data_IF_470345136691
#
_entry.id   IF_470345136691
#
_cell.length_a   1.000
_cell.length_b   1.000
_cell.length_c   1.000
_cell.angle_alpha   90.00
_cell.angle_beta   90.00
_cell.angle_gamma   90.00
#
_symmetry.space_group_name_H-M   'P 1'
#
loop_
_entity.id
_entity.type
_entity.pdbx_description
1 polymer ?
#
# COMPACT_ATOMS: atom_id res chain seq x y z
N UNK A 1 -2.02 -2.75 84.54
CA UNK A 1 -2.03 -1.12 84.12
C UNK A 1 -0.62 -1.42 83.34
N UNK A 2 -0.61 -1.17 82.02
CA UNK A 2 -0.17 -0.71 80.79
C UNK A 2 -0.30 -1.88 79.73
N UNK A 3 -1.03 -1.17 78.92
CA UNK A 3 -0.79 -0.52 77.37
C UNK A 3 0.33 -1.50 76.57
N UNK A 4 -0.30 -1.80 75.23
CA UNK A 4 0.63 -2.56 74.15
C UNK A 4 -0.50 -2.41 73.11
N UNK A 5 -1.40 -0.97 72.52
CA UNK A 5 -0.62 -0.53 71.31
C UNK A 5 -0.74 -1.66 70.12
N UNK A 6 -1.33 -0.52 69.32
CA UNK A 6 -2.17 -0.85 67.87
C UNK A 6 -0.80 -0.88 67.58
N UNK A 7 -0.43 -1.44 66.66
CA UNK A 7 0.44 -1.05 65.40
C UNK A 7 -0.49 -1.38 63.60
N UNK A 8 -1.16 -0.62 63.33
CA UNK A 8 -1.76 -0.95 61.55
C UNK A 8 -0.87 -0.02 60.90
N UNK A 9 -0.23 -1.13 60.35
CA UNK A 9 0.79 -0.75 58.83
C UNK A 9 -0.30 -0.26 57.73
N UNK A 10 -0.39 0.68 57.61
CA UNK A 10 -0.91 1.46 56.26
C UNK A 10 -0.05 1.59 55.44
N UNK A 11 -0.09 0.30 54.55
CA UNK A 11 0.51 0.23 53.35
C UNK A 11 0.40 0.91 52.37
N UNK A 12 0.69 2.18 52.22
CA UNK A 12 0.24 3.18 50.70
C UNK A 12 0.45 2.93 49.92
N UNK A 13 -0.16 2.10 48.94
CA UNK A 13 -0.34 1.90 47.20
C UNK A 13 -0.39 2.99 46.66
N UNK A 14 1.05 4.09 46.31
CA UNK A 14 1.14 4.76 45.27
C UNK A 14 0.52 4.45 44.06
N UNK A 15 -0.97 4.18 43.74
CA UNK A 15 -1.40 3.43 42.52
C UNK A 15 -0.35 5.04 40.99
N UNK A 16 0.57 4.32 40.60
CA UNK A 16 1.19 4.77 39.25
C UNK A 16 0.21 4.86 38.48
N UNK A 17 -0.49 6.08 38.59
CA UNK A 17 -1.49 5.94 37.05
C UNK A 17 -0.36 6.72 36.46
N UNK A 18 -0.44 5.60 35.75
CA UNK A 18 0.31 5.83 34.12
C UNK A 18 -0.96 6.92 33.48
N UNK A 19 -1.16 7.72 33.14
CA UNK A 19 -1.64 8.54 32.11
C UNK A 19 -1.37 7.42 30.37
N UNK A 20 -2.06 7.10 30.45
CA UNK A 20 -2.26 6.86 28.78
C UNK A 20 -2.19 7.83 28.39
N UNK A 21 -1.15 8.78 28.07
CA UNK A 21 -1.15 9.67 26.79
C UNK A 21 -0.81 8.36 25.94
N UNK A 22 -1.40 8.42 24.70
CA UNK A 22 -1.51 7.90 23.93
C UNK A 22 -0.47 8.64 23.45
N UNK A 23 0.56 7.55 22.74
CA UNK A 23 1.53 7.69 22.18
C UNK A 23 1.14 8.30 20.74
N UNK A 24 1.92 9.74 20.66
CA UNK A 24 1.77 10.36 19.12
C UNK A 24 2.56 9.58 18.32
N UNK A 25 1.63 10.06 17.25
CA UNK A 25 2.19 8.87 16.22
C UNK A 25 3.66 9.95 15.50
N UNK A 26 4.64 9.33 15.91
CA UNK A 26 6.48 9.65 15.87
C UNK A 26 6.63 9.02 14.02
N UNK A 27 7.52 9.60 13.29
CA UNK A 27 8.16 9.40 12.02
C UNK A 27 9.66 10.26 12.14
N UNK A 28 10.67 9.16 12.12
CA UNK A 28 12.08 9.22 12.35
C UNK A 28 12.54 8.83 10.85
N UNK A 29 13.35 10.30 10.36
CA UNK A 29 14.32 10.13 9.09
C UNK A 29 14.83 8.94 9.48
N UNK A 30 15.61 8.25 8.19
CA UNK A 30 16.59 6.79 7.81
C UNK A 30 17.35 6.99 6.91
N UNK A 31 18.42 6.50 6.84
CA UNK A 31 19.38 6.08 5.70
C UNK A 31 18.57 5.49 4.91
N UNK A 32 18.23 4.69 3.23
CA UNK A 32 18.10 4.20 3.02
C UNK A 32 18.94 2.93 2.77
N UNK A 33 19.86 3.81 2.95
CA UNK A 33 21.04 2.55 2.27
C UNK A 33 22.87 3.31 3.06
N UNK A 34 24.11 2.73 3.54
CA UNK A 34 24.97 3.44 3.80
C UNK A 34 25.58 4.01 2.79
N UNK A 35 25.68 3.16 1.37
CA UNK A 35 26.23 3.67 0.44
C UNK A 35 25.15 5.17 -0.26
N UNK A 36 24.44 5.65 0.39
CA UNK A 36 23.14 6.43 -0.89
C UNK A 36 22.56 7.44 0.55
N UNK A 37 22.66 9.02 0.27
CA UNK A 37 22.40 9.54 0.98
C UNK A 37 20.50 10.30 0.50
N UNK A 38 20.38 11.04 1.06
CA UNK A 38 18.86 12.39 1.00
C UNK A 38 19.34 13.34 -0.62
N UNK A 39 18.85 13.24 -1.47
CA UNK A 39 19.29 13.77 -3.04
C UNK A 39 20.21 13.01 -3.82
N UNK A 40 20.91 12.26 -3.55
CA UNK A 40 21.66 11.24 -4.32
C UNK A 40 20.93 10.70 -5.45
N UNK A 41 21.50 10.15 -6.51
CA UNK A 41 20.81 9.20 -7.75
C UNK A 41 21.18 7.44 -7.69
N UNK A 42 20.23 6.87 -7.43
CA UNK A 42 20.53 5.73 -8.24
C UNK A 42 19.77 4.82 -9.22
N UNK A 43 20.18 4.82 -9.84
CA UNK A 43 19.53 4.08 -11.37
C UNK A 43 18.50 5.23 -11.84
N UNK A 44 18.77 6.11 -12.18
CA UNK A 44 18.80 7.25 -12.47
C UNK A 44 16.87 7.77 -11.64
N UNK A 45 16.79 7.46 -10.52
CA UNK A 45 15.64 7.66 -9.46
C UNK A 45 17.15 8.53 -8.39
N UNK A 46 16.15 9.78 -8.32
CA UNK A 46 16.63 10.21 -7.05
C UNK A 46 15.83 10.30 -5.77
N UNK A 47 16.70 10.24 -4.47
CA UNK A 47 16.73 9.66 -3.32
C UNK A 47 15.77 10.83 -2.39
N UNK A 48 14.57 11.16 -2.23
CA UNK A 48 13.85 12.06 -1.77
C UNK A 48 13.88 12.00 -0.31
N UNK A 49 14.25 11.09 0.17
CA UNK A 49 14.54 10.71 1.61
C UNK A 49 13.86 9.33 2.20
N UNK A 50 13.63 9.07 3.59
CA UNK A 50 12.92 7.65 3.86
C UNK A 50 12.23 7.52 5.28
N UNK A 51 11.67 7.45 5.97
CA UNK A 51 10.59 7.62 7.35
C UNK A 51 10.93 6.13 7.74
N UNK A 52 11.09 6.03 8.95
CA UNK A 52 10.43 5.01 9.75
C UNK A 52 9.10 5.22 10.99
N UNK A 53 8.34 4.48 10.45
CA UNK A 53 6.87 5.45 11.00
C UNK A 53 7.01 4.19 12.61
N UNK A 54 6.19 5.34 13.36
CA UNK A 54 6.33 4.50 14.89
C UNK A 54 4.54 3.77 14.62
N UNK A 55 4.58 2.62 15.32
CA UNK A 55 3.25 1.78 15.53
C UNK A 55 2.11 2.96 16.64
N UNK A 56 1.12 3.50 15.67
CA UNK A 56 0.02 4.43 16.46
C UNK A 56 -1.53 3.97 16.55
N UNK A 57 -2.41 4.12 16.94
CA UNK A 57 -3.30 3.88 17.06
C UNK A 57 -4.23 5.83 16.99
N UNK A 58 -5.23 5.53 15.88
CA UNK A 58 -6.33 7.00 15.73
C UNK A 58 -7.70 6.41 15.17
N UNK A 59 -8.53 6.74 16.29
CA UNK A 59 -9.90 6.74 15.99
C UNK A 59 -10.32 5.14 15.88
N UNK A 60 -9.34 4.13 16.61
CA UNK A 60 -9.82 2.71 16.87
C UNK A 60 -9.48 2.11 15.47
N UNK A 61 -8.44 2.79 14.58
CA UNK A 61 -7.55 2.18 13.65
C UNK A 61 -5.93 2.20 14.05
N UNK A 62 -5.56 0.63 14.05
CA UNK A 62 -4.20 0.62 14.44
C UNK A 62 -3.28 1.24 13.06
N UNK A 63 -2.63 1.97 13.10
CA UNK A 63 -1.73 2.13 11.66
C UNK A 63 -0.56 1.00 11.83
N UNK A 64 -0.62 0.02 10.98
CA UNK A 64 -0.12 -0.87 10.65
C UNK A 64 -0.21 -1.58 9.03
N UNK A 65 0.44 -2.77 8.50
CA UNK A 65 -0.43 -3.51 7.69
C UNK A 65 -0.71 -2.43 6.16
N UNK A 66 0.59 -1.76 6.09
CA UNK A 66 -0.25 -0.41 4.73
C UNK A 66 0.48 -1.15 3.41
N UNK A 67 -0.90 -1.25 2.64
CA UNK A 67 -0.57 -2.14 1.10
C UNK A 67 -0.91 -0.85 0.14
N UNK A 68 -0.84 -0.27 -0.03
CA UNK A 68 -1.21 1.20 -0.99
C UNK A 68 -1.65 2.38 -0.70
N UNK A 69 -0.91 2.96 -1.32
CA UNK A 69 -0.60 4.27 -1.41
C UNK A 69 -1.68 5.54 -2.48
N UNK A 70 -1.91 6.31 -1.92
CA UNK A 70 -2.64 7.29 -3.39
C UNK A 70 -2.43 8.80 -2.77
N UNK A 71 -1.73 9.85 -4.07
CA UNK A 71 -1.55 10.83 -3.47
C UNK A 71 -2.83 11.79 -4.19
N UNK A 72 -3.68 12.58 -3.11
CA UNK A 72 -4.48 13.46 -3.66
C UNK A 72 -3.66 14.63 -3.68
N UNK A 73 -3.86 15.46 -5.03
CA UNK A 73 -2.77 16.46 -5.29
C UNK A 73 -4.24 17.96 -4.44
N UNK A 74 -5.61 17.61 -5.03
CA UNK A 74 -6.23 18.89 -4.50
C UNK A 74 -6.20 19.05 -3.13
N UNK A 75 -6.13 18.26 -2.47
CA UNK A 75 -6.09 18.02 -0.70
C UNK A 75 -4.86 17.93 -0.21
N UNK A 76 -3.50 17.62 -0.37
CA UNK A 76 -2.23 17.89 -0.25
C UNK A 76 -2.45 16.66 0.79
N UNK A 77 -3.13 15.54 0.71
CA UNK A 77 -2.93 14.08 1.36
C UNK A 77 -2.85 13.38 0.74
N UNK A 78 -1.61 12.15 1.51
CA UNK A 78 -1.55 11.05 1.03
C UNK A 78 -2.09 9.87 1.58
N UNK A 79 -3.26 9.10 1.18
CA UNK A 79 -3.63 8.52 1.35
C UNK A 79 -3.28 7.07 1.92
N UNK A 80 -2.77 6.27 2.64
CA UNK A 80 -2.39 5.06 3.05
C UNK A 80 -3.20 3.80 3.70
N UNK A 81 -3.16 2.85 2.52
CA UNK A 81 -4.29 1.73 2.80
C UNK A 81 -3.80 1.01 3.89
N UNK A 82 -4.75 0.10 4.73
CA UNK A 82 -4.04 -1.01 5.21
C UNK A 82 -4.90 -2.55 4.68
N UNK A 83 -4.10 -3.51 4.77
CA UNK A 83 -4.44 -4.83 4.38
C UNK A 83 -5.64 -5.25 5.21
N UNK A 84 -6.03 -4.48 6.68
CA UNK A 84 -7.11 -4.64 7.09
C UNK A 84 -8.44 -3.62 7.12
N UNK A 85 -8.18 -2.71 5.94
CA UNK A 85 -9.39 -2.15 5.79
C UNK A 85 -9.63 -1.19 6.39
N UNK A 86 -8.59 -0.32 6.77
CA UNK A 86 -8.66 0.72 7.07
C UNK A 86 -7.68 1.91 5.94
N UNK A 87 -8.33 2.82 6.22
CA UNK A 87 -7.78 4.29 5.50
C UNK A 87 -7.34 5.23 6.74
N UNK A 88 -5.92 5.16 6.37
CA UNK A 88 -5.10 6.51 7.33
C UNK A 88 -5.18 7.72 6.22
N UNK A 89 -4.77 8.69 6.45
CA UNK A 89 -4.82 9.71 5.87
C UNK A 89 -3.32 10.32 6.68
N UNK A 90 -2.04 10.56 5.58
CA UNK A 90 -0.95 11.25 6.10
C UNK A 90 -0.82 12.73 5.45
N UNK A 91 0.25 13.25 5.76
CA UNK A 91 0.49 15.15 5.48
C UNK A 91 2.49 14.63 5.46
N UNK A 92 2.89 14.67 4.02
CA UNK A 92 4.15 14.21 4.14
C UNK A 92 4.66 15.87 4.19
N UNK A 93 6.23 16.14 5.05
CA UNK A 93 6.78 17.30 5.06
C UNK A 93 7.62 17.45 4.24
N UNK A 94 8.22 18.11 3.77
CA UNK A 94 8.95 18.95 2.58
C UNK A 94 9.49 20.23 2.80
N UNK A 95 10.91 19.75 2.76
CA UNK A 95 12.07 20.91 2.66
C UNK A 95 11.46 21.73 1.03
N UNK A 96 12.87 23.37 1.72
CA UNK A 96 12.33 23.53 0.16
C UNK A 96 13.41 23.63 -0.77
N UNK A 97 14.07 22.39 -1.01
CA UNK A 97 14.71 21.21 -1.86
C UNK A 97 13.55 20.01 -2.02
N UNK A 98 12.74 19.69 -1.64
CA UNK A 98 11.78 18.76 -1.56
C UNK A 98 12.17 17.58 -1.37
N UNK A 99 13.03 17.73 0.00
CA UNK A 99 13.18 16.46 0.30
C UNK A 99 12.41 16.10 1.47
N UNK A 100 12.03 14.51 1.52
CA UNK A 100 10.87 14.31 2.52
C UNK A 100 11.79 14.66 3.98
N UNK A 101 11.32 15.05 4.93
CA UNK A 101 11.94 15.15 6.17
C UNK A 101 10.80 14.77 7.47
N UNK A 102 9.51 14.99 7.11
CA UNK A 102 8.32 14.00 8.05
C UNK A 102 7.54 13.95 7.83
N UNK A 103 6.24 13.29 8.62
CA UNK A 103 5.14 12.66 8.01
C UNK A 103 4.18 12.95 9.49
N UNK A 104 3.00 13.54 8.66
CA UNK A 104 2.13 13.50 10.14
C UNK A 104 1.00 12.47 9.81
N UNK A 105 0.25 11.46 10.97
CA UNK A 105 -0.88 10.88 10.75
C UNK A 105 -1.80 12.26 11.16
N UNK A 106 -2.98 12.32 10.20
CA UNK A 106 -3.81 12.98 10.51
C UNK A 106 -5.17 12.98 11.01
N UNK A 107 -5.48 11.73 9.96
CA UNK A 107 -6.95 11.21 10.31
C UNK A 107 -7.21 9.41 9.90
N UNK A 108 -7.82 8.47 10.46
CA UNK A 108 -8.23 6.98 10.02
C UNK A 108 -9.40 7.14 9.99
N UNK A 109 -9.90 6.57 9.24
CA UNK A 109 -11.12 5.71 9.22
C UNK A 109 -11.50 4.43 8.58
N UNK A 110 -12.38 3.45 9.15
CA UNK A 110 -12.42 1.90 8.62
C UNK A 110 -13.20 2.16 7.20
N UNK A 111 -12.74 1.29 6.01
CA UNK A 111 -13.89 0.69 4.71
C UNK A 111 -14.72 0.46 5.88
N UNK A 112 -16.01 0.55 4.71
CA UNK A 112 -17.46 0.28 5.16
C UNK A 112 -17.85 -0.38 4.06
N UNK A 113 -18.99 -1.14 3.94
CA UNK A 113 -19.70 -1.58 3.40
C UNK A 113 -20.48 -1.08 2.49
N UNK A 114 -21.99 -1.30 1.82
CA UNK A 114 -22.99 -0.85 1.89
C UNK A 114 -23.93 -0.46 2.41
N UNK A 115 -23.79 -1.29 3.76
CA UNK A 115 -24.93 -0.65 4.59
C UNK A 115 -24.00 -0.16 5.97
N UNK A 116 -22.84 1.11 5.71
CA UNK A 116 -22.28 2.08 6.25
C UNK A 116 -21.41 1.26 7.39
N UNK A 117 -21.26 -0.03 7.80
CA UNK A 117 -20.48 -1.42 8.64
C UNK A 117 -19.32 -1.16 8.30
N UNK A 118 -18.47 -0.85 9.20
CA UNK A 118 -16.54 -1.51 9.13
C UNK A 118 -16.54 -2.75 8.40
N UNK A 119 -15.76 -2.61 7.40
CA UNK A 119 -15.19 -3.87 6.81
C UNK A 119 -14.93 -5.01 7.80
N UNK A 120 -14.98 -6.31 7.93
CA UNK A 120 -14.44 -7.54 8.76
C UNK A 120 -14.34 -8.72 7.71
N UNK A 121 -13.04 -9.36 7.99
CA UNK A 121 -12.31 -10.62 7.69
C UNK A 121 -13.46 -11.56 7.57
N UNK A 122 -13.57 -12.32 6.47
CA UNK A 122 -12.54 -12.33 5.43
C UNK A 122 -12.89 -11.25 4.14
N UNK A 123 -13.64 -9.82 4.09
CA UNK A 123 -13.99 -8.75 3.72
C UNK A 123 -13.27 -7.90 3.34
N UNK A 124 -12.33 -7.15 4.69
CA UNK A 124 -11.35 -6.54 4.84
C UNK A 124 -9.67 -6.37 4.28
N UNK A 125 -9.51 -7.24 3.56
CA UNK A 125 -8.08 -7.59 3.11
C UNK A 125 -8.22 -6.76 1.89
N UNK A 126 -7.64 -5.51 1.96
CA UNK A 126 -7.78 -4.83 1.05
C UNK A 126 -6.06 -4.15 0.64
N UNK A 127 -5.85 -4.39 -0.30
CA UNK A 127 -4.26 -4.36 -0.75
C UNK A 127 -3.85 -3.15 -1.79
N UNK A 128 -4.52 -3.46 -2.94
CA UNK A 128 -4.10 -2.17 -3.91
C UNK A 128 -4.81 -1.13 -3.82
N UNK A 129 -4.45 0.50 -3.95
CA UNK A 129 -5.23 1.71 -3.69
C UNK A 129 -4.72 2.47 -5.19
N UNK A 130 -6.08 2.60 -5.64
CA UNK A 130 -5.57 3.91 -6.68
C UNK A 130 -6.64 5.04 -6.64
N UNK A 131 -6.17 6.14 -7.11
CA UNK A 131 -7.51 7.42 -6.87
C UNK A 131 -8.18 7.90 -8.32
N UNK A 132 -9.03 8.57 -8.11
CA UNK A 132 -9.70 9.83 -9.33
C UNK A 132 -9.84 10.70 -9.06
N UNK A 133 -9.94 11.86 -9.76
CA UNK A 133 -10.01 13.10 -9.14
C UNK A 133 -9.26 13.76 -8.12
N UNK A 134 -7.84 13.43 -8.44
CA UNK A 134 -6.64 13.37 -7.44
C UNK A 134 -6.19 15.03 -8.16
N UNK A 135 -6.24 15.67 -9.13
CA UNK A 135 -5.73 16.72 -9.36
C UNK A 135 -6.55 17.22 -10.40
N UNK A 136 -8.05 17.18 -10.37
CA UNK A 136 -8.72 18.15 -11.13
C UNK A 136 -8.88 19.35 -10.70
N UNK A 137 -8.58 20.29 -9.62
CA UNK A 137 -8.65 21.45 -8.82
C UNK A 137 -10.04 21.71 -7.93
N UNK A 138 -10.78 20.30 -7.88
CA UNK A 138 -11.58 20.21 -7.35
C UNK A 138 -11.35 19.35 -5.56
N UNK A 139 -11.43 20.07 -4.51
CA UNK A 139 -10.85 19.63 -3.86
C UNK A 139 -11.55 19.16 -2.98
N UNK A 140 -12.17 17.52 -2.80
CA UNK A 140 -13.10 16.94 -2.05
C UNK A 140 -13.88 15.69 -2.97
N UNK A 141 -13.55 15.75 -4.23
CA UNK A 141 -14.27 14.88 -4.62
C UNK A 141 -13.38 13.61 -5.46
N UNK A 142 -12.83 13.65 -4.65
CA UNK A 142 -11.68 12.16 -4.77
C UNK A 142 -12.61 10.97 -5.05
N UNK A 143 -12.20 10.14 -5.55
CA UNK A 143 -12.53 8.95 -5.31
C UNK A 143 -11.48 7.89 -5.34
N UNK A 144 -11.76 6.80 -4.54
CA UNK A 144 -10.52 5.81 -4.05
C UNK A 144 -11.11 4.82 -4.49
N UNK A 145 -10.13 3.61 -5.25
CA UNK A 145 -10.66 2.28 -5.65
C UNK A 145 -9.34 1.55 -5.51
N UNK A 146 -10.05 0.56 -4.86
CA UNK A 146 -9.48 -0.41 -3.71
C UNK A 146 -9.65 -1.59 -4.17
N UNK A 147 -8.49 -2.49 -3.88
CA UNK A 147 -8.93 -4.25 -5.02
C UNK A 147 -8.28 -4.92 -3.23
N UNK A 148 -9.37 -6.03 -3.23
CA UNK A 148 -9.21 -6.71 -2.16
C UNK A 148 -8.75 -8.15 -2.62
N UNK A 149 -8.01 -8.98 -1.84
CA UNK A 149 -6.95 -10.15 -1.91
C UNK A 149 -8.18 -11.65 -1.55
N UNK A 150 -8.35 -11.91 -0.15
CA UNK A 150 -9.04 -13.20 -0.19
C UNK A 150 -10.11 -13.23 -1.48
N UNK A 151 -11.32 -11.92 -1.17
CA UNK A 151 -12.61 -11.69 -2.11
C UNK A 151 -12.44 -10.91 -2.69
N UNK A 152 -11.82 -11.39 -4.06
CA UNK A 152 -11.59 -10.92 -5.22
C UNK A 152 -12.82 -9.61 -5.86
N UNK A 153 -12.55 -8.45 -5.43
CA UNK A 153 -13.79 -7.50 -5.94
C UNK A 153 -12.67 -6.03 -6.32
N UNK A 154 -13.13 -5.01 -6.44
CA UNK A 154 -12.59 -3.80 -6.65
C UNK A 154 -13.77 -2.90 -6.23
N UNK A 155 -13.41 -2.25 -5.12
CA UNK A 155 -14.30 -1.43 -4.78
C UNK A 155 -14.20 0.27 -4.93
N UNK A 156 -15.41 0.85 -5.19
CA UNK A 156 -15.13 2.43 -4.68
C UNK A 156 -15.43 2.83 -3.89
N UNK A 157 -14.85 3.42 -3.15
CA UNK A 157 -14.86 4.52 -1.83
C UNK A 157 -14.19 6.15 -1.57
N UNK A 158 -14.84 6.66 -0.61
CA UNK A 158 -14.73 8.11 -0.89
C UNK A 158 -13.42 8.13 0.07
N UNK A 159 -12.81 9.25 0.51
CA UNK A 159 -11.69 9.24 1.14
C UNK A 159 -11.91 8.79 3.10
N UNK A 160 -13.50 9.35 3.01
CA UNK A 160 -13.53 8.66 4.54
C UNK A 160 -13.73 7.18 4.96
N UNK A 161 -13.60 6.38 3.74
CA UNK A 161 -13.72 4.97 3.79
C UNK A 161 -15.30 4.69 3.33
N UNK A 162 -16.20 5.74 3.36
CA UNK A 162 -17.83 5.26 3.03
C UNK A 162 -17.68 4.57 1.14
N UNK A 163 -18.39 3.57 1.65
CA UNK A 163 -18.75 2.74 0.10
C UNK A 163 -19.56 3.65 -0.89
N UNK A 164 -19.09 3.33 -2.15
CA UNK A 164 -19.83 4.26 -3.69
C UNK A 164 -19.80 3.30 -4.58
N UNK A 165 -19.56 2.09 -4.17
CA UNK A 165 -19.93 1.10 -5.58
C UNK A 165 -18.51 0.03 -5.54
N UNK A 166 -19.46 -1.19 -6.64
CA UNK A 166 -18.42 -1.95 -6.64
C UNK A 166 -18.46 -2.33 -8.20
N UNK A 167 -16.96 -2.02 -8.94
CA UNK A 167 -16.73 -2.42 -10.50
C UNK A 167 -16.80 -3.35 -10.38
N UNK A 168 -17.61 -3.84 -11.84
CA UNK A 168 -17.86 -5.01 -12.72
C UNK A 168 -16.74 -5.84 -13.00
N UNK A 169 -15.49 -6.72 -12.26
CA UNK A 169 -14.57 -7.18 -12.39
C UNK A 169 -14.75 -8.50 -13.70
N UNK A 170 -13.94 -8.71 -14.42
CA UNK A 170 -13.83 -10.03 -15.84
C UNK A 170 -13.95 -10.91 -14.82
N UNK A 171 -14.71 -11.79 -15.88
CA UNK A 171 -15.43 -13.34 -15.09
C UNK A 171 -14.47 -13.71 -14.16
N UNK A 172 -13.28 -13.93 -14.85
CA UNK A 172 -11.89 -14.62 -14.43
C UNK A 172 -11.41 -14.44 -13.08
N UNK A 173 -11.31 -12.77 -12.38
CA UNK A 173 -10.22 -12.68 -11.41
C UNK A 173 -11.69 -12.30 -10.58
N UNK A 174 -13.09 -13.19 -10.76
CA UNK A 174 -14.15 -12.90 -9.71
C UNK A 174 -14.44 -13.81 -8.98
N UNK A 175 -13.92 -15.26 -9.72
CA UNK A 175 -13.72 -16.57 -8.95
C UNK A 175 -12.27 -16.62 -7.88
N UNK A 176 -11.98 -17.39 -7.14
CA UNK A 176 -11.23 -17.67 -6.24
C UNK A 176 -10.93 -18.80 -6.53
N UNK A 177 -11.57 -19.84 -7.45
CA UNK A 177 -10.69 -21.07 -7.87
C UNK A 177 -9.91 -20.83 -8.84
N UNK A 178 -9.72 -19.63 -9.49
CA UNK A 178 -8.05 -19.17 -10.48
C UNK A 178 -7.67 -18.92 -9.73
N UNK A 179 -7.26 -18.28 -8.88
CA UNK A 179 -6.03 -17.95 -7.98
C UNK A 179 -5.25 -19.04 -7.54
N UNK A 180 -3.87 -19.23 -7.30
CA UNK A 180 -2.96 -20.51 -6.22
C UNK A 180 -2.98 -20.64 -5.13
N UNK A 181 -3.51 -19.34 -4.44
CA UNK A 181 -3.56 -19.11 -3.19
C UNK A 181 -4.80 -18.33 -3.06
N UNK A 182 -5.98 -17.94 -2.06
CA UNK A 182 -7.02 -16.93 -1.63
C UNK A 182 -5.51 -15.55 -1.19
N UNK A 183 -4.79 -16.27 -0.79
CA UNK A 183 -4.03 -14.64 -0.13
C UNK A 183 -2.46 -14.18 -1.45
N UNK A 184 -3.25 -15.08 -2.77
CA UNK A 184 -2.23 -14.37 -3.48
C UNK A 184 -3.11 -13.46 -4.62
N UNK A 185 -3.92 -12.79 -4.56
CA UNK A 185 -5.11 -12.26 -5.46
C UNK A 185 -4.82 -11.00 -5.80
N UNK A 186 -5.60 -10.09 -5.89
CA UNK A 186 -5.54 -8.80 -6.97
C UNK A 186 -4.30 -7.50 -6.01
N UNK A 187 -3.38 -7.92 -6.12
CA UNK A 187 -2.35 -6.48 -5.27
C UNK A 187 -2.59 -5.24 -5.81
N UNK A 188 -2.75 -5.12 -7.39
CA UNK A 188 -1.70 -4.09 -8.00
C UNK A 188 -3.39 -3.31 -8.83
N UNK A 189 -3.35 -2.20 -8.74
CA UNK A 189 -4.40 -1.01 -9.69
C UNK A 189 -3.76 -0.16 -9.46
N UNK A 190 -4.38 0.19 -10.63
CA UNK A 190 -4.01 2.09 -11.29
C UNK A 190 -4.99 2.32 -12.57
N UNK A 191 -5.24 3.40 -12.37
CA UNK A 191 -6.41 3.99 -13.25
C UNK A 191 -5.62 5.35 -14.62
N UNK A 192 -5.92 4.87 -15.52
CA UNK A 192 -4.98 5.23 -16.65
C UNK A 192 -6.45 5.69 -17.70
N UNK A 193 -5.69 7.49 -18.01
CA UNK A 193 -7.29 8.25 -18.54
C UNK A 193 -7.40 7.49 -20.31
N UNK A 194 -6.67 6.71 -20.74
CA UNK A 194 -7.03 5.97 -22.07
C UNK A 194 -8.13 4.30 -21.77
N UNK A 195 -7.46 3.60 -20.85
CA UNK A 195 -7.45 2.48 -20.80
C UNK A 195 -8.49 2.01 -19.44
N UNK A 196 -8.68 3.22 -18.37
CA UNK A 196 -9.66 3.08 -17.43
C UNK A 196 -8.46 2.38 -16.56
N UNK A 197 -9.17 1.23 -15.69
CA UNK A 197 -8.88 0.99 -14.16
C UNK A 197 -8.18 -0.56 -14.91
N UNK A 198 -7.13 -0.30 -14.62
CA UNK A 198 -5.84 -1.38 -15.01
C UNK A 198 -5.95 -2.59 -13.53
N UNK A 199 -5.63 -4.04 -13.40
CA UNK A 199 -5.90 -4.61 -12.48
C UNK A 199 -4.23 -5.69 -12.80
N UNK A 200 -3.59 -5.77 -12.03
CA UNK A 200 -2.81 -6.99 -11.99
C UNK A 200 -3.08 -8.04 -9.92
N UNK A 201 -3.14 -9.14 -10.56
CA UNK A 201 -2.77 -10.21 -9.71
C UNK A 201 -1.19 -10.10 -9.39
N UNK A 202 -1.07 -10.69 -7.74
CA UNK A 202 0.22 -11.13 -7.34
C UNK A 202 1.18 -11.59 -7.89
N UNK A 203 0.41 -12.89 -8.27
CA UNK A 203 1.10 -13.93 -8.84
C UNK A 203 0.13 -14.67 -10.11
N UNK A 204 1.03 -15.36 -10.84
CA UNK A 204 0.12 -15.69 -12.33
C UNK A 204 -0.88 -16.70 -11.42
N UNK A 205 -1.90 -16.77 -12.32
CA UNK A 205 -3.47 -17.51 -12.08
C UNK A 205 -3.06 -18.71 -12.12
N UNK A 206 -3.71 -19.89 -11.54
CA UNK A 206 -3.34 -20.87 -11.66
C UNK A 206 -3.02 -21.54 -12.84
N UNK A 207 -3.95 -21.37 -14.13
CA UNK A 207 -3.23 -21.78 -15.28
C UNK A 207 -2.43 -21.05 -16.39
N UNK A 208 -1.85 -20.01 -15.55
CA UNK A 208 -0.94 -19.05 -16.08
C UNK A 208 0.38 -19.70 -16.10
N UNK A 209 1.15 -19.14 -16.81
CA UNK A 209 2.95 -19.33 -16.98
C UNK A 209 3.37 -19.14 -15.65
N UNK A 210 4.59 -19.38 -14.53
CA UNK A 210 4.78 -19.40 -13.70
C UNK A 210 5.97 -17.85 -13.87
N UNK A 211 6.20 -17.67 -14.69
CA UNK A 211 7.02 -16.36 -14.80
C UNK A 211 6.30 -14.59 -15.04
N UNK A 212 5.30 -15.05 -15.84
CA UNK A 212 4.26 -13.34 -15.73
C UNK A 212 2.89 -13.80 -14.88
N UNK A 213 2.25 -12.85 -14.84
CA UNK A 213 1.33 -12.37 -14.08
C UNK A 213 0.23 -11.53 -15.96
N UNK A 214 -0.54 -11.44 -15.97
CA UNK A 214 -1.58 -10.24 -17.01
C UNK A 214 -2.26 -9.05 -15.75
N UNK A 215 -2.41 -8.08 -16.99
CA UNK A 215 -3.04 -6.67 -16.54
C UNK A 215 -3.95 -6.81 -17.42
N UNK A 216 -5.14 -6.77 -16.46
CA UNK A 216 -6.65 -6.76 -17.05
C UNK A 216 -7.35 -5.61 -16.57
N UNK A 217 -7.74 -5.05 -17.81
CA UNK A 217 -8.87 -4.28 -18.02
C UNK A 217 -10.39 -4.56 -17.32
N UNK A 218 -11.09 -3.79 -16.62
CA UNK A 218 -12.51 -3.83 -16.60
C UNK A 218 -13.54 -4.92 -17.43
N UNK A 219 -13.22 -4.71 -19.06
CA UNK A 219 -13.42 -5.44 -20.36
C UNK A 219 -13.58 -6.65 -20.55
N UNK A 220 -12.27 -6.47 -19.80
CA UNK A 220 -11.51 -8.19 -20.02
C UNK A 220 -10.50 -8.45 -20.90
N UNK A 221 -9.99 -7.09 -21.37
CA UNK A 221 -8.66 -7.43 -22.21
C UNK A 221 -7.53 -7.54 -21.50
N UNK A 222 -6.39 -8.06 -21.70
CA UNK A 222 -5.43 -8.12 -21.22
C UNK A 222 -4.41 -8.29 -21.67
N UNK A 223 -3.31 -8.22 -21.23
CA UNK A 223 -2.01 -8.29 -21.40
C UNK A 223 -0.49 -8.91 -20.51
N UNK A 224 0.27 -10.21 -21.11
CA UNK A 224 0.76 -10.55 -20.67
C UNK A 224 2.44 -9.53 -19.98
N UNK A 225 2.86 -9.63 -18.69
CA UNK A 225 3.48 -9.18 -17.84
C UNK A 225 4.61 -9.84 -17.83
N UNK A 226 5.59 -9.83 -17.74
CA UNK A 226 6.86 -10.60 -17.64
C UNK A 226 7.09 -10.24 -16.04
N UNK A 227 7.10 -11.11 -15.21
CA UNK A 227 8.18 -10.87 -13.85
C UNK A 227 9.38 -10.52 -13.83
N UNK A 228 10.10 -9.93 -12.56
CA UNK A 228 11.33 -10.37 -12.50
C UNK A 228 11.54 -11.61 -12.55
N UNK A 229 12.77 -12.02 -12.76
CA UNK A 229 13.64 -13.30 -12.36
C UNK A 229 14.40 -13.51 -11.30
N UNK A 230 14.19 -12.56 -10.63
CA UNK A 230 14.20 -12.86 -9.10
C UNK A 230 13.32 -13.98 -8.54
N UNK A 231 14.02 -14.69 -7.52
CA UNK A 231 13.13 -15.85 -7.03
C UNK A 231 11.59 -15.71 -6.18
N UNK A 232 10.78 -16.37 -6.79
CA UNK A 232 9.24 -15.54 -6.09
C UNK A 232 9.05 -14.03 -5.81
N UNK A 233 9.34 -13.71 -7.16
CA UNK A 233 8.78 -12.23 -7.50
C UNK A 233 6.96 -12.37 -8.14
N UNK A 234 6.55 -10.82 -7.25
CA UNK A 234 5.25 -10.79 -7.34
C UNK A 234 5.16 -9.70 -7.71
N UNK A 235 3.79 -9.17 -8.56
CA UNK A 235 3.36 -7.74 -8.63
C UNK A 235 2.63 -6.90 -7.66
N UNK A 236 3.34 -6.31 -6.86
CA UNK A 236 2.25 -5.37 -5.92
C UNK A 236 1.82 -4.44 -5.86
N UNK A 237 2.28 -3.09 -6.92
CA UNK A 237 2.14 -2.23 -7.03
C UNK A 237 1.60 -1.45 -8.57
N UNK A 238 0.95 -0.64 -8.71
CA UNK A 238 0.99 0.02 -9.89
C UNK A 238 0.92 1.65 -10.03
N UNK A 239 1.48 2.12 -11.05
CA UNK A 239 1.22 3.73 -10.85
C UNK A 239 0.81 4.11 -12.59
N UNK A 240 0.04 4.89 -12.97
CA UNK A 240 0.12 5.46 -14.44
C UNK A 240 1.50 6.86 -14.37
N UNK A 241 2.12 6.83 -15.19
CA UNK A 241 3.05 8.49 -15.09
C UNK A 241 3.04 9.10 -16.45
N UNK A 242 3.14 10.31 -15.78
CA UNK A 242 2.59 11.36 -16.81
C UNK A 242 2.59 11.56 -18.21
N UNK A 243 3.51 10.01 -18.69
CA UNK A 243 3.66 9.93 -20.06
C UNK A 243 2.91 8.57 -20.50
N UNK A 244 2.46 8.16 -19.96
CA UNK A 244 1.35 7.16 -19.68
C UNK A 244 1.99 6.00 -19.61
N UNK A 245 2.80 5.69 -19.79
CA UNK A 245 3.58 4.10 -19.24
C UNK A 245 3.19 3.45 -17.40
N UNK A 246 3.41 2.82 -17.16
CA UNK A 246 3.15 1.98 -15.72
C UNK A 246 4.33 2.02 -15.18
N UNK A 247 4.36 2.49 -13.90
CA UNK A 247 5.15 1.86 -12.85
C UNK A 247 5.04 1.17 -12.06
N UNK A 248 5.53 -0.14 -11.88
CA UNK A 248 5.44 -1.35 -11.16
C UNK A 248 5.89 -1.33 -10.32
N UNK A 249 5.89 -1.94 -9.00
CA UNK A 249 6.22 -2.33 -7.72
C UNK A 249 6.74 -3.59 -7.62
N UNK A 250 7.96 -4.83 -8.19
CA UNK A 250 7.65 -5.94 -7.83
C UNK A 250 8.33 -5.93 -6.23
N UNK A 251 8.06 -7.20 -5.81
CA UNK A 251 8.51 -7.76 -4.20
C UNK A 251 8.90 -9.73 -4.56
N UNK A 252 10.44 -9.52 -4.45
CA UNK A 252 10.87 -10.91 -4.34
C UNK A 252 11.24 -11.21 -3.02
N UNK A 253 10.74 -12.02 -2.42
CA UNK A 253 10.72 -12.54 -1.02
C UNK A 253 9.84 -14.05 -0.63
N UNK A 254 11.12 -14.71 -0.60
CA UNK A 254 11.10 -15.94 0.14
C UNK A 254 11.62 -16.66 0.70
N UNK A 255 11.67 -16.20 2.09
CA UNK A 255 11.36 -16.37 3.65
C UNK A 255 12.22 -15.87 4.31
N UNK A 256 12.15 -15.40 6.09
CA UNK A 256 13.14 -14.70 6.64
C UNK A 256 14.16 -15.43 6.38
N UNK A 257 15.24 -13.90 6.81
CA UNK A 257 16.45 -13.94 6.69
C UNK A 257 17.14 -14.29 5.01
N UNK A 258 16.34 -14.43 4.34
CA UNK A 258 16.49 -14.28 2.76
C UNK A 258 16.46 -12.86 2.35
N UNK A 259 17.31 -12.20 1.42
CA UNK A 259 16.96 -11.08 0.88
C UNK A 259 15.78 -10.59 0.47
N UNK A 260 15.63 -9.69 1.02
CA UNK A 260 14.44 -8.50 0.36
C UNK A 260 14.55 -8.13 -1.35
N UNK A 261 13.93 -8.12 -2.04
CA UNK A 261 14.47 -7.37 -3.29
C UNK A 261 12.83 -7.05 -3.64
N UNK A 262 13.27 -5.38 -4.09
CA UNK A 262 12.08 -4.98 -4.32
C UNK A 262 12.66 -4.01 -5.71
N UNK A 263 11.68 -4.30 -7.03
CA UNK A 263 12.23 -3.73 -8.29
C UNK A 263 11.07 -2.60 -8.45
N UNK A 264 11.85 -1.84 -9.10
CA UNK A 264 11.25 -0.89 -9.75
C UNK A 264 10.89 -0.84 -11.17
N UNK A 265 10.10 -0.98 -11.67
CA UNK A 265 10.02 -1.41 -13.50
C UNK A 265 9.12 -0.60 -13.59
N UNK A 266 9.17 -0.24 -15.03
CA UNK A 266 8.78 0.45 -16.36
C UNK A 266 8.06 -0.26 -17.63
N UNK A 267 6.87 0.29 -17.87
CA UNK A 267 6.13 -0.99 -18.67
C UNK A 267 5.10 -0.09 -19.78
N UNK A 268 5.66 0.48 -20.91
CA UNK A 268 4.72 1.29 -22.14
C UNK A 268 3.69 -0.13 -22.11
N UNK A 269 2.60 0.96 -22.13
CA UNK A 269 1.00 1.07 -22.32
C UNK A 269 0.79 0.51 -23.67
N UNK A 270 0.23 -0.90 -24.09
CA UNK A 270 0.38 -0.90 -26.03
C UNK A 270 -0.77 0.26 -26.15
N UNK A 271 -0.20 0.35 -28.03
CA UNK A 271 -1.23 0.96 -28.23
C UNK A 271 -2.28 0.25 -28.76
N UNK A 272 -3.45 0.81 -29.31
CA UNK A 272 -5.49 0.36 -29.23
C UNK A 272 -4.93 -0.77 -30.62
N UNK A 273 -5.14 -2.06 -30.33
CA UNK A 273 -5.15 -3.29 -30.81
C UNK A 273 -3.78 -4.42 -30.64
N UNK A 274 -2.88 -3.54 -30.09
CA UNK A 274 -1.92 -4.25 -29.43
C UNK A 274 -2.08 -5.51 -28.51
N UNK A 275 -1.45 -7.02 -29.11
CA UNK A 275 -1.79 -8.07 -28.21
C UNK A 275 -0.55 -8.43 -27.68
N UNK A 276 0.86 -7.96 -28.09
CA UNK A 276 2.18 -8.25 -27.85
C UNK A 276 2.17 -8.12 -26.21
N UNK A 277 3.18 -9.12 -25.70
CA UNK A 277 3.34 -9.01 -24.26
C UNK A 277 4.25 -7.56 -24.11
N UNK A 278 3.63 -7.30 -22.83
CA UNK A 278 4.38 -5.54 -22.45
C UNK A 278 5.79 -5.97 -22.40
N UNK A 279 6.52 -4.79 -22.94
CA UNK A 279 7.59 -4.12 -22.63
C UNK A 279 8.35 -4.17 -21.34
N UNK A 280 8.71 -4.63 -20.61
CA UNK A 280 8.76 -4.38 -18.83
C UNK A 280 10.37 -4.30 -19.12
N UNK A 281 10.74 -3.11 -18.43
CA UNK A 281 12.00 -2.78 -18.61
C UNK A 281 12.27 -2.42 -16.78
N UNK A 282 13.51 -2.66 -15.90
CA UNK A 282 13.93 -2.56 -15.02
C UNK A 282 14.50 -0.93 -14.78
N UNK A 283 13.92 -0.20 -13.73
CA UNK A 283 14.26 1.05 -13.82
C UNK A 283 15.07 1.48 -12.39
N UNK A 284 15.10 0.40 -11.11
CA UNK A 284 15.95 0.48 -10.23
C UNK A 284 15.87 -0.79 -9.17
N UNK A 285 16.31 -1.80 -8.89
CA UNK A 285 16.22 -2.95 -8.54
C UNK A 285 17.12 -2.37 -6.60
N UNK A 286 16.31 -3.07 -5.60
CA UNK A 286 16.67 -2.62 -4.29
C UNK A 286 16.99 -4.11 -3.57
N UNK A 287 18.23 -3.82 -3.01
CA UNK A 287 18.58 -5.54 -2.97
C UNK A 287 19.32 -5.10 -1.30
N UNK A 288 18.12 -5.69 -0.41
CA UNK A 288 18.55 -6.01 0.78
C UNK A 288 20.02 -6.70 1.69
N UNK A 289 20.70 -7.64 0.79
CA UNK A 289 21.61 -8.14 0.51
C UNK A 289 22.97 -7.14 0.37
N UNK A 290 22.77 -6.26 -0.56
CA UNK A 290 23.29 -5.14 -0.57
C UNK A 290 23.19 -3.51 -0.16
N UNK A 291 22.83 -4.03 1.05
CA UNK A 291 22.70 -2.50 2.19
C UNK A 291 21.16 -1.92 2.11
N UNK A 292 20.36 -2.16 1.32
CA UNK A 292 19.23 -1.54 1.20
C UNK A 292 18.34 -1.76 2.30
N UNK A 293 17.81 -1.13 3.12
CA UNK A 293 16.83 -0.59 4.03
C UNK A 293 15.27 -0.80 3.31
N UNK A 294 14.94 -2.12 3.33
CA UNK A 294 13.76 -2.26 2.92
C UNK A 294 12.67 -2.59 4.06
N UNK A 295 11.77 -2.45 3.56
CA UNK A 295 10.08 -2.91 4.58
C UNK A 295 9.68 -3.87 3.66
N UNK A 296 8.56 -4.64 3.92
CA UNK A 296 7.51 -5.49 3.05
C UNK A 296 6.18 -4.96 2.42
N UNK A 297 6.74 -3.68 2.72
CA UNK A 297 5.39 -2.80 1.76
C UNK A 297 4.80 -3.27 0.61
N UNK A 298 3.41 -3.76 0.17
CA UNK A 298 2.95 -4.34 -0.84
C UNK A 298 2.03 -2.90 -1.35
#
# INVERSE_FOLDING_TARGET
>A
MLHRLLLTLILALALNASACAARRFEAALVPLADQAGVGDTYAGIRLLGALRLAPAEINSQRFCGLSGLAWDEDAGILYALSDRGSLFHLQPELNPQGHLTGIKLIAAYPLRNALDRPLRSPYDDAEGLAIRNSGNGIQGDAELLVSFEIRPRVVRYSPTGLWRGEEKLPALLRDPGHYRNPNQGLEAIAVDPYWGILIGTEVPLLNDPSDQVRLFQLDGRSWNYLLSPAPESALVAMEVLPDGSLLTLERAFVAPLRPLIISLRRTPLPEPGGVAPLNVTDVAVFDSSQGWLLDNFE
#
